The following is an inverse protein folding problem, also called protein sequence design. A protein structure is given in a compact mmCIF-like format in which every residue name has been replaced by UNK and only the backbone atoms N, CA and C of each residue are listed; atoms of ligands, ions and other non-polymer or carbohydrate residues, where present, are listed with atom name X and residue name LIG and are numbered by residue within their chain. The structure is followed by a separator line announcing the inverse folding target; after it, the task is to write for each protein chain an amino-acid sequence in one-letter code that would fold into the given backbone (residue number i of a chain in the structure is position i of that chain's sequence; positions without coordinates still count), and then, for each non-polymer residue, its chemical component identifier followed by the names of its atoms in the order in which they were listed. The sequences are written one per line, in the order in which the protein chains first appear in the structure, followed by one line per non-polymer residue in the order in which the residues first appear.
data_IF_914805269603
#
_entry.id   IF_914805269603
#
_cell.length_a   1.000
_cell.length_b   1.000
_cell.length_c   1.000
_cell.angle_alpha   90.00
_cell.angle_beta   90.00
_cell.angle_gamma   90.00
#
_symmetry.space_group_name_H-M   'P 1'
#
loop_
_entity.id
_entity.type
_entity.pdbx_description
1 polymer ?
#
# COMPACT_ATOMS: atom_id res chain seq x y z
N UNK A 1 17.56 -11.49 25.33
CA UNK A 1 17.81 -11.68 24.35
C UNK A 1 17.24 -10.77 23.32
N UNK A 2 17.92 -9.80 23.06
CA UNK A 2 17.95 -9.10 21.82
C UNK A 2 17.49 -9.29 20.74
N UNK A 3 16.02 -8.94 20.58
CA UNK A 3 15.31 -9.63 19.75
C UNK A 3 16.28 -9.33 18.19
N UNK A 4 16.13 -10.34 17.23
CA UNK A 4 16.92 -9.68 16.00
C UNK A 4 16.49 -9.00 15.17
N UNK A 5 16.78 -7.97 14.99
CA UNK A 5 16.08 -6.82 14.08
C UNK A 5 15.02 -7.22 13.01
N UNK A 6 14.22 -6.90 13.91
CA UNK A 6 12.94 -7.26 12.69
C UNK A 6 13.09 -6.59 11.31
N UNK A 7 12.96 -6.73 10.17
CA UNK A 7 13.21 -5.82 8.87
C UNK A 7 11.88 -5.25 8.52
N UNK A 8 11.41 -4.38 8.62
CA UNK A 8 9.97 -3.71 8.77
C UNK A 8 10.34 -3.76 6.81
N UNK A 9 9.58 -4.73 6.03
CA UNK A 9 9.18 -4.28 4.66
C UNK A 9 7.96 -3.58 4.40
N UNK A 10 7.82 -2.92 3.45
CA UNK A 10 6.75 -1.86 3.07
C UNK A 10 6.71 -2.13 1.73
N UNK A 11 5.54 -2.69 1.04
CA UNK A 11 5.08 -2.48 -0.33
C UNK A 11 4.32 -1.06 -0.39
N UNK A 12 4.89 0.10 -1.73
CA UNK A 12 3.87 0.89 -2.27
C UNK A 12 3.13 0.72 -3.13
N UNK A 13 1.75 0.79 -3.32
CA UNK A 13 0.32 1.03 -4.15
C UNK A 13 0.55 2.29 -4.42
N UNK A 14 0.93 2.64 -6.27
CA UNK A 14 0.07 3.68 -6.73
C UNK A 14 -1.59 3.47 -6.63
N UNK A 15 -2.14 4.87 -5.94
CA UNK A 15 -3.49 5.30 -6.18
C UNK A 15 -3.77 5.55 -7.64
N UNK A 16 -4.34 4.99 -8.11
CA UNK A 16 -4.81 5.66 -9.52
C UNK A 16 -6.45 6.11 -9.75
N UNK A 17 -6.97 7.28 -10.56
CA UNK A 17 -8.15 7.39 -10.99
C UNK A 17 -8.91 5.74 -11.06
N UNK A 18 -10.07 5.21 -10.90
CA UNK A 18 -10.63 4.49 -10.96
C UNK A 18 -12.17 4.44 -11.25
N UNK A 19 -12.42 4.11 -12.56
CA UNK A 19 -13.72 4.65 -13.53
C UNK A 19 -13.74 6.13 -13.28
N UNK A 20 -14.69 6.63 -12.93
CA UNK A 20 -15.45 8.07 -12.55
C UNK A 20 -14.65 8.45 -11.22
N UNK A 21 -13.93 7.92 -10.62
CA UNK A 21 -13.80 7.90 -9.36
C UNK A 21 -11.87 8.67 -9.47
N UNK A 22 -11.75 9.69 -9.09
CA UNK A 22 -10.32 10.68 -9.01
C UNK A 22 -9.46 9.86 -8.08
N UNK A 23 -7.84 9.86 -8.30
CA UNK A 23 -7.50 9.33 -7.27
C UNK A 23 -7.76 9.50 -5.48
N UNK A 24 -8.02 10.97 -5.36
CA UNK A 24 -7.85 11.35 -4.15
C UNK A 24 -9.30 10.87 -3.86
N UNK A 25 -10.71 10.72 -4.41
CA UNK A 25 -12.21 10.11 -4.27
C UNK A 25 -11.77 8.43 -3.79
N UNK A 26 -10.90 7.85 -4.35
CA UNK A 26 -10.38 6.30 -3.91
C UNK A 26 -10.04 6.59 -2.72
N UNK A 27 -8.98 7.46 -2.19
CA UNK A 27 -8.34 7.23 -1.26
C UNK A 27 -9.34 7.82 0.26
N UNK A 28 -10.32 9.01 0.16
CA UNK A 28 -10.96 9.68 0.65
C UNK A 28 -12.29 7.90 1.27
N UNK A 29 -12.77 7.51 0.37
CA UNK A 29 -13.68 6.40 -0.03
C UNK A 29 -12.87 5.24 1.23
N UNK A 30 -11.40 4.67 1.09
CA UNK A 30 -10.84 4.08 1.90
C UNK A 30 -10.70 4.76 3.30
N UNK A 31 -10.40 5.58 3.27
CA UNK A 31 -10.44 6.60 4.52
C UNK A 31 -11.77 6.49 5.35
N UNK A 32 -12.56 6.49 5.04
CA UNK A 32 -13.70 6.80 5.68
C UNK A 32 -14.27 5.40 6.02
N UNK A 33 -13.68 3.86 4.94
CA UNK A 33 -14.51 2.98 5.28
C UNK A 33 -13.51 2.66 6.44
N UNK A 34 -12.35 2.72 6.86
CA UNK A 34 -11.15 2.26 7.89
C UNK A 34 -11.48 3.13 8.85
N UNK A 35 -12.27 4.09 8.88
CA UNK A 35 -12.91 4.79 10.05
C UNK A 35 -13.77 4.33 10.70
N UNK A 36 -14.77 4.00 10.42
CA UNK A 36 -16.19 3.43 10.48
C UNK A 36 -16.14 1.51 10.95
N UNK A 37 -14.90 0.53 10.11
CA UNK A 37 -14.79 -0.65 10.16
C UNK A 37 -13.17 -1.09 11.24
N UNK A 38 -12.95 0.12 11.30
CA UNK A 38 -11.48 -0.20 12.23
C UNK A 38 -10.43 -0.37 11.32
N UNK A 39 -10.36 -1.05 10.02
CA UNK A 39 -9.57 -1.19 9.01
C UNK A 39 -10.17 -1.95 7.84
N UNK A 40 -9.91 -1.44 6.68
CA UNK A 40 -10.03 -1.59 5.34
C UNK A 40 -9.54 -2.49 3.96
N UNK A 41 -10.34 -2.70 2.91
CA UNK A 41 -9.97 -4.03 2.11
C UNK A 41 -9.37 -2.68 1.62
N UNK A 42 -8.21 -3.11 0.71
CA UNK A 42 -7.57 -2.45 -0.83
C UNK A 42 -7.34 -3.65 -1.64
N UNK A 43 -8.24 -3.17 -2.71
CA UNK A 43 -8.00 -4.63 -4.29
C UNK A 43 -6.22 -3.88 -4.80
N UNK A 44 -6.26 -4.94 -5.44
CA UNK A 44 -5.51 -4.35 -6.66
C UNK A 44 -4.94 -5.56 -7.37
N UNK A 45 -4.76 -5.21 -8.94
CA UNK A 45 -4.74 -5.83 -10.56
C UNK A 45 -3.13 -5.48 -10.38
N UNK A 46 -2.24 -4.83 -9.81
CA UNK A 46 -0.89 -4.65 -9.87
C UNK A 46 -0.41 -5.97 -9.96
N UNK A 47 0.74 -6.67 -10.76
CA UNK A 47 1.80 -7.29 -10.57
C UNK A 47 2.66 -6.99 -9.35
N UNK A 48 2.12 -7.95 -7.99
CA UNK A 48 2.36 -8.37 -6.60
C UNK A 48 3.13 -9.74 -6.31
N UNK A 49 4.29 -9.83 -5.80
CA UNK A 49 4.57 -11.04 -5.63
C UNK A 49 4.32 -12.05 -4.63
N UNK A 50 3.63 -12.74 -4.01
CA UNK A 50 2.95 -12.86 -2.96
C UNK A 50 3.93 -13.65 -1.79
N UNK A 51 5.05 -13.83 -2.58
CA UNK A 51 5.84 -14.33 -1.43
C UNK A 51 6.61 -13.07 -0.45
N UNK A 52 6.51 -11.82 -1.78
CA UNK A 52 7.04 -10.71 -0.97
C UNK A 52 6.02 -10.13 0.10
N UNK A 53 4.76 -10.26 -0.45
CA UNK A 53 4.04 -9.72 0.55
C UNK A 53 4.01 -10.16 2.11
N UNK A 54 4.14 -11.82 2.28
CA UNK A 54 3.99 -12.26 3.09
C UNK A 54 5.09 -11.73 4.48
N UNK A 55 6.24 -10.86 3.84
CA UNK A 55 7.24 -10.15 4.86
C UNK A 55 7.01 -9.26 5.01
N UNK A 56 6.02 -8.32 4.65
CA UNK A 56 5.39 -6.51 3.96
C UNK A 56 4.27 -7.07 5.74
N UNK A 57 4.88 -5.61 6.44
CA UNK A 57 4.32 -5.44 7.21
C UNK A 57 3.44 -3.89 7.24
N UNK A 58 4.04 -3.10 6.54
CA UNK A 58 3.36 -1.62 5.82
C UNK A 58 3.71 -1.41 4.67
N UNK A 59 1.72 -0.90 4.42
CA UNK A 59 1.48 -0.22 3.39
C UNK A 59 1.70 0.93 3.13
N UNK A 60 2.46 2.01 1.61
CA UNK A 60 2.05 2.98 1.40
C UNK A 60 1.12 2.97 -0.03
N UNK A 61 0.33 3.72 0.38
CA UNK A 61 -0.68 4.51 -0.74
C UNK A 61 -0.11 5.35 -1.14
N UNK A 62 0.20 5.60 -2.45
CA UNK A 62 1.18 6.71 -3.12
C UNK A 62 0.51 7.32 -4.59
N UNK A 63 0.40 8.86 -4.13
CA UNK A 63 -0.05 9.43 -5.65
C UNK A 63 0.76 10.68 -5.93
N UNK A 64 0.46 11.03 -6.75
CA UNK A 64 1.43 12.82 -7.00
C UNK A 64 1.09 13.86 -6.46
N UNK A 65 -0.28 13.33 -5.49
CA UNK A 65 -0.83 14.42 -4.79
C UNK A 65 -1.08 14.38 -3.34
N UNK A 66 -0.91 12.75 -2.67
CA UNK A 66 -0.16 12.47 -1.21
C UNK A 66 0.26 11.18 -1.26
N UNK A 67 0.43 11.34 0.20
CA UNK A 67 1.23 10.08 0.79
C UNK A 67 1.02 9.60 1.73
N UNK A 68 0.60 8.27 1.89
CA UNK A 68 -0.43 7.59 3.36
C UNK A 68 0.73 6.50 3.75
N UNK A 69 0.67 6.12 4.97
CA UNK A 69 0.77 4.76 4.74
C UNK A 69 0.02 3.79 5.54
N UNK A 70 0.11 2.94 5.69
CA UNK A 70 -0.89 1.89 6.72
C UNK A 70 -0.42 0.86 7.26
N UNK A 71 -1.15 0.02 8.00
CA UNK A 71 -0.19 -1.34 8.66
C UNK A 71 -0.81 -2.02 7.95
N UNK A 72 -0.29 -3.47 7.31
CA UNK A 72 -0.94 -4.35 7.03
C UNK A 72 -1.28 -5.28 7.84
N UNK A 73 -2.63 -5.99 7.90
CA UNK A 73 -3.33 -6.63 8.87
C UNK A 73 -3.54 -8.30 8.17
N UNK A 74 -3.73 -8.19 7.27
CA UNK A 74 -4.21 -9.29 6.88
C UNK A 74 -4.40 -8.83 4.90
N UNK A 75 -4.12 -10.26 4.85
CA UNK A 75 -3.56 -10.27 3.13
C UNK A 75 -4.30 -11.80 2.60
N UNK A 76 -5.23 -11.21 1.64
CA UNK A 76 -5.52 -12.72 0.38
C UNK A 76 -5.15 -12.82 -0.66
N UNK A 77 -4.86 -13.25 -1.15
CA UNK A 77 -4.35 -14.23 -2.22
C UNK A 77 -5.34 -15.06 -3.19
N UNK A 78 -6.07 -14.65 -4.09
CA UNK A 78 -6.27 -15.75 -5.16
C UNK A 78 -6.21 -16.01 -6.48
N UNK A 79 -5.71 -17.08 -6.97
CA UNK A 79 -5.07 -17.25 -7.88
C UNK A 79 -6.06 -17.16 -9.17
N UNK A 80 -7.08 -17.35 -8.79
CA UNK A 80 -8.64 -16.88 -9.52
C UNK A 80 -9.37 -15.59 -9.20
N UNK A 81 -9.09 -14.60 -9.75
CA UNK A 81 -9.68 -13.16 -9.15
C UNK A 81 -11.00 -13.68 -8.49
N UNK A 82 -11.27 -13.08 -6.95
CA UNK A 82 -12.35 -13.21 -6.05
C UNK A 82 -12.22 -11.98 -5.30
N UNK A 83 -13.08 -12.58 -4.22
CA UNK A 83 -12.65 -10.91 -3.49
C UNK A 83 -13.36 -12.14 -2.06
N UNK A 84 -12.36 -11.39 -0.92
CA UNK A 84 -12.48 -11.89 0.72
C UNK A 84 -14.18 -12.07 1.44
N UNK A 85 -14.51 -12.92 1.20
CA UNK A 85 -16.21 -13.57 2.51
C UNK A 85 -16.87 -12.76 2.98
N UNK A 86 -15.95 -11.65 3.67
CA UNK A 86 -16.12 -9.95 4.64
C UNK A 86 -16.21 -8.59 3.87
N UNK A 87 -15.50 -8.96 2.70
CA UNK A 87 -15.53 -8.18 1.85
C UNK A 87 -16.35 -6.78 1.82
N UNK A 88 -17.76 -7.06 2.25
CA UNK A 88 -18.77 -6.09 2.22
C UNK A 88 -18.79 -5.16 3.40
N UNK A 89 -18.22 -5.74 4.44
CA UNK A 89 -18.15 -5.16 5.67
C UNK A 89 -16.55 -4.65 5.88
N UNK A 90 -15.60 -4.61 4.86
CA UNK A 90 -14.37 -3.98 5.30
C UNK A 90 -13.86 -3.07 3.68
N UNK A 91 -14.61 -3.25 2.65
CA UNK A 91 -14.71 -2.54 1.28
C UNK A 91 -15.30 -1.47 1.45
N UNK A 92 -15.02 -0.44 0.95
CA UNK A 92 -15.57 0.75 0.42
C UNK A 92 -16.81 0.52 -0.88
N UNK A 93 -17.94 0.74 -0.47
CA UNK A 93 -19.41 0.47 -1.22
C UNK A 93 -18.76 0.08 -2.86
N UNK A 94 -18.14 1.27 -3.26
CA UNK A 94 -17.99 1.62 -4.91
C UNK A 94 -17.16 0.07 -5.26
N UNK A 95 -16.74 -0.59 -4.81
CA UNK A 95 -15.04 -1.79 -4.56
C UNK A 95 -15.66 -2.84 -3.78
N UNK A 96 -16.97 -2.70 -3.46
CA UNK A 96 -17.27 -4.07 -2.39
C UNK A 96 -17.77 -5.45 -3.36
N UNK A 97 -17.89 -5.21 -4.57
CA UNK A 97 -18.27 -6.33 -5.84
C UNK A 97 -16.85 -6.65 -6.48
N UNK A 98 -15.90 -5.65 -6.56
CA UNK A 98 -14.59 -6.35 -7.20
C UNK A 98 -14.16 -7.67 -7.01
N UNK A 99 -13.81 -8.38 -8.04
CA UNK A 99 -12.77 -9.18 -8.09
C UNK A 99 -11.16 -9.05 -7.96
N UNK A 100 -10.51 -9.31 -8.02
CA UNK A 100 -8.68 -9.56 -8.00
C UNK A 100 -8.36 -10.29 -7.24
N UNK A 101 -6.48 -10.49 -7.44
CA UNK A 101 -6.10 -11.41 -7.29
C UNK A 101 -5.33 -11.40 -5.91
N UNK A 102 -4.91 -9.85 -5.46
CA UNK A 102 -4.51 -9.47 -4.27
C UNK A 102 -5.31 -8.80 -3.31
N UNK A 103 -5.80 -8.76 -2.42
CA UNK A 103 -6.51 -7.80 -1.44
C UNK A 103 -5.72 -8.05 0.14
N UNK A 104 -5.39 -6.06 0.17
CA UNK A 104 -4.83 -5.84 1.19
C UNK A 104 -5.97 -5.34 2.43
N UNK A 105 -5.79 -5.90 3.73
CA UNK A 105 -6.84 -5.50 4.73
C UNK A 105 -5.78 -4.60 5.44
N UNK A 106 -6.08 -3.05 5.47
CA UNK A 106 -5.30 -2.19 6.10
C UNK A 106 -5.96 -1.13 7.22
N UNK A 107 -5.13 -1.01 8.45
CA UNK A 107 -5.75 -0.44 9.61
C UNK A 107 -4.65 1.24 9.80
N UNK A 108 -4.90 2.01 10.79
CA UNK A 108 -4.09 2.83 11.26
C UNK A 108 -3.50 3.62 10.02
N UNK A 109 -4.53 3.84 8.98
CA UNK A 109 -4.39 4.62 7.62
C UNK A 109 -3.69 6.10 8.26
N UNK A 110 -2.65 6.66 7.40
CA UNK A 110 -1.97 8.32 8.02
C UNK A 110 -1.27 8.78 7.17
N UNK A 111 -1.30 10.30 6.84
CA UNK A 111 -0.86 10.65 6.12
C UNK A 111 0.74 10.62 6.54
N UNK A 112 1.87 10.59 5.78
CA UNK A 112 3.08 10.51 5.71
C UNK A 112 4.07 11.13 5.29
N UNK A 113 5.26 11.57 6.10
CA UNK A 113 5.98 13.41 5.42
C UNK A 113 6.96 13.07 4.67
N UNK A 114 7.94 13.67 3.94
CA UNK A 114 9.12 13.49 3.30
C UNK A 114 10.00 12.82 4.14
N UNK A 115 10.16 13.46 5.48
CA UNK A 115 11.45 13.09 6.54
C UNK A 115 11.34 11.31 6.62
N UNK A 116 9.73 10.92 7.33
CA UNK A 116 9.54 9.85 7.53
C UNK A 116 9.96 8.85 6.28
N UNK A 117 9.31 9.35 4.77
CA UNK A 117 9.40 8.62 3.59
C UNK A 117 11.14 8.50 3.60
N UNK A 118 12.14 8.66 3.66
CA UNK A 118 13.23 8.74 3.78
C UNK A 118 14.02 8.37 5.16
N UNK A 119 13.45 7.57 6.05
CA UNK A 119 13.44 6.50 6.96
C UNK A 119 13.65 5.46 6.37
N UNK A 120 13.25 5.00 5.14
CA UNK A 120 12.84 4.04 4.42
C UNK A 120 14.01 3.41 3.10
N UNK A 121 14.79 2.72 3.06
CA UNK A 121 15.66 2.33 1.58
C UNK A 121 14.79 1.56 0.93
N UNK A 122 14.89 1.57 -0.57
CA UNK A 122 14.46 0.87 -1.89
C UNK A 122 15.24 -0.39 -1.67
N UNK A 123 14.29 -1.49 -1.79
CA UNK A 123 14.84 -2.76 -1.54
C UNK A 123 15.60 -3.01 -3.06
N UNK A 124 14.86 -2.22 -4.37
CA UNK A 124 15.76 -2.50 -5.58
C UNK A 124 16.80 -0.98 -5.80
N UNK A 125 18.23 -1.83 -5.46
CA UNK A 125 19.59 -1.11 -5.44
C UNK A 125 19.57 0.43 -6.28
N UNK A 126 19.86 0.15 -7.57
CA UNK A 126 19.50 1.07 -8.95
C UNK A 126 18.53 1.89 -8.62
N UNK A 127 17.44 1.94 -8.14
CA UNK A 127 16.16 2.74 -7.70
C UNK A 127 16.92 3.73 -7.20
N UNK A 128 17.24 2.80 -5.34
CA UNK A 128 17.83 3.79 -4.36
C UNK A 128 18.67 4.68 -4.85
N UNK A 129 20.16 4.22 -5.40
CA UNK A 129 21.03 4.96 -5.91
C UNK A 129 20.73 6.09 -7.17
N UNK A 130 19.54 5.99 -8.18
CA UNK A 130 19.18 6.83 -8.55
C UNK A 130 18.62 7.93 -7.94
N UNK A 131 17.69 7.52 -7.08
CA UNK A 131 16.59 8.75 -6.28
C UNK A 131 17.30 8.92 -5.44
N UNK A 132 18.38 8.60 -4.80
CA UNK A 132 18.40 8.70 -3.01
C UNK A 132 17.21 8.74 -1.76
N UNK A 133 16.82 7.15 -2.10
CA UNK A 133 15.34 7.07 -1.37
C UNK A 133 14.26 6.72 -1.17
N UNK A 134 13.29 6.40 -0.46
CA UNK A 134 12.13 6.40 -1.20
C UNK A 134 11.45 7.96 -1.31
N UNK A 135 11.38 8.86 -0.19
CA UNK A 135 10.53 10.15 -0.41
C UNK A 135 11.01 11.18 -1.87
N UNK A 136 12.67 11.07 -2.04
CA UNK A 136 13.00 11.51 -3.36
C UNK A 136 12.07 10.28 -4.55
N UNK A 137 12.21 9.06 -4.69
CA UNK A 137 11.72 8.46 -5.60
C UNK A 137 9.93 8.99 -5.52
N UNK A 138 9.37 8.80 -4.91
CA UNK A 138 8.04 9.57 -4.60
C UNK A 138 7.90 10.29 -5.39
N UNK A 139 8.47 11.61 -4.91
CA UNK A 139 8.40 13.36 -5.30
C UNK A 139 8.92 13.70 -7.06
N UNK A 140 9.91 12.26 -7.16
CA UNK A 140 10.60 12.85 -8.63
C UNK A 140 10.36 11.88 -9.56
N UNK A 141 9.84 10.89 -9.27
CA UNK A 141 9.68 10.42 -10.84
C UNK A 141 8.61 10.51 -11.39
N UNK A 142 8.71 10.07 -12.60
CA UNK A 142 7.38 10.48 -13.78
C UNK A 142 6.21 9.82 -13.50
N UNK A 143 6.39 8.18 -12.98
CA UNK A 143 5.26 7.60 -13.03
C UNK A 143 5.33 6.54 -12.07
N UNK A 144 4.98 6.31 -10.56
CA UNK A 144 4.55 5.80 -9.50
C UNK A 144 4.12 4.68 -10.20
N UNK A 145 4.56 3.43 -9.73
CA UNK A 145 4.62 2.54 -9.92
C UNK A 145 4.83 1.14 -8.65
N UNK A 146 4.31 0.17 -8.48
CA UNK A 146 4.70 -0.49 -7.07
C UNK A 146 6.28 -1.25 -6.85
N UNK A 147 6.38 -0.18 -6.11
CA UNK A 147 8.13 -0.96 -5.13
C UNK A 147 7.98 -1.40 -3.87
N UNK A 148 8.89 -1.90 -3.53
CA UNK A 148 9.28 -2.90 -1.73
C UNK A 148 10.34 -1.48 -1.32
N UNK A 149 10.31 -2.03 -0.06
CA UNK A 149 11.28 -0.40 0.66
C UNK A 149 11.67 -1.51 2.09
N UNK A 150 12.16 -0.87 2.55
CA UNK A 150 12.88 -1.71 4.11
C UNK A 150 13.19 -0.12 5.17
N UNK A 151 12.46 -0.26 6.21
CA UNK A 151 12.80 0.71 7.33
C UNK A 151 14.54 0.26 7.18
N UNK A 152 15.41 1.48 7.33
CA UNK A 152 16.88 1.62 8.07
C UNK A 152 16.79 1.94 9.45
N UNK A 153 17.46 1.41 10.47
CA UNK A 153 17.31 1.43 11.94
C UNK A 153 18.86 2.49 12.16
#
# INVERSE_FOLDING_TARGET
MANKHEINYLVALPVVNVDFQSAREVLDAHLNKAKDAGAVYFSTSNRIDPKKLEKVTQVLLVSKLFTYIADLVGYDYFEDKSAPSDVVSYAPAIFAEDQDNHWLKLANIRPIGFDELNTFEMVNKKVQDKYNGVGNYVMNTGRLQVFYAKKTF
#
